data_IF_386667340039
#
_entry.id   IF_386667340039
#
_cell.length_a   1.000
_cell.length_b   1.000
_cell.length_c   1.000
_cell.angle_alpha   90.00
_cell.angle_beta   90.00
_cell.angle_gamma   90.00
#
_symmetry.space_group_name_H-M   'P 1'
#
loop_
_entity.id
_entity.type
_entity.pdbx_description
1 polymer ?
#
# COMPACT_ATOMS: atom_id res chain seq x y z
N UNK A 1 0.62 -16.28 -8.44
CA UNK A 1 1.41 -14.93 -8.25
C UNK A 1 3.10 -15.56 -8.57
N UNK A 2 4.35 -15.45 -9.46
CA UNK A 2 5.48 -16.06 -9.89
C UNK A 2 6.08 -15.67 -8.41
N UNK A 3 7.07 -16.41 -8.04
CA UNK A 3 8.24 -16.40 -7.47
C UNK A 3 8.61 -15.48 -6.78
N UNK A 4 9.32 -14.88 -8.26
CA UNK A 4 9.72 -13.39 -8.18
C UNK A 4 9.55 -12.49 -8.53
N UNK A 5 8.16 -12.67 -8.19
CA UNK A 5 6.99 -11.27 -7.85
C UNK A 5 6.86 -10.96 -6.69
N UNK A 6 7.22 -11.90 -5.44
CA UNK A 6 7.44 -12.17 -4.05
C UNK A 6 8.80 -11.46 -3.19
N UNK A 7 9.79 -11.33 -4.25
CA UNK A 7 10.84 -10.52 -3.61
C UNK A 7 11.51 -9.34 -4.66
N UNK A 8 11.02 -8.68 -4.07
CA UNK A 8 10.86 -7.10 -4.85
C UNK A 8 11.51 -5.90 -4.28
N UNK A 9 12.23 -5.12 -4.95
CA UNK A 9 13.01 -3.49 -4.31
C UNK A 9 11.45 -3.26 -3.52
N UNK A 10 12.09 -2.18 -2.27
CA UNK A 10 10.41 -1.93 -1.64
C UNK A 10 10.72 -0.52 -1.51
N UNK A 11 9.89 0.68 -1.52
CA UNK A 11 9.58 2.20 -2.00
C UNK A 11 8.59 1.90 -0.89
N UNK A 12 8.93 2.55 0.16
CA UNK A 12 8.09 3.33 1.29
C UNK A 12 7.41 4.75 1.21
N UNK A 13 6.66 5.15 1.24
CA UNK A 13 6.02 6.39 0.48
C UNK A 13 5.67 6.88 2.10
N UNK A 14 6.15 7.81 3.07
CA UNK A 14 5.39 8.31 4.12
C UNK A 14 4.59 9.38 4.00
N UNK A 15 3.02 9.38 3.98
CA UNK A 15 2.54 10.36 3.98
C UNK A 15 1.99 10.49 5.54
N UNK A 16 2.33 9.79 6.35
CA UNK A 16 1.75 10.07 8.30
C UNK A 16 1.25 11.29 8.25
N UNK A 17 2.26 12.40 8.20
CA UNK A 17 1.62 13.57 8.29
C UNK A 17 0.54 14.00 8.00
N UNK A 18 0.35 13.30 6.26
CA UNK A 18 -0.87 14.52 5.72
C UNK A 18 -2.03 13.48 6.13
N UNK A 19 -1.95 12.03 6.67
CA UNK A 19 -2.99 11.05 6.99
C UNK A 19 -3.40 12.02 8.35
N UNK A 20 -2.23 12.45 9.24
CA UNK A 20 -2.61 12.53 10.64
C UNK A 20 -3.78 14.26 10.48
N UNK A 21 -3.81 14.36 9.77
CA UNK A 21 -4.64 15.49 9.63
C UNK A 21 -6.10 15.38 9.04
N UNK A 22 -6.17 14.24 7.93
CA UNK A 22 -7.30 13.96 7.29
C UNK A 22 -7.11 12.13 6.95
N UNK A 23 -8.22 11.78 7.56
CA UNK A 23 -8.16 10.13 7.79
C UNK A 23 -8.46 9.58 6.35
N UNK A 24 -9.23 10.14 5.69
CA UNK A 24 -9.82 9.79 4.41
C UNK A 24 -8.63 10.52 3.38
N UNK A 25 -7.23 10.96 3.84
CA UNK A 25 -6.09 10.65 3.08
C UNK A 25 -6.02 9.86 1.74
N UNK A 26 -5.59 10.00 0.35
CA UNK A 26 -5.50 8.71 -0.35
C UNK A 26 -3.93 9.66 -1.56
N UNK A 27 -3.41 8.73 -0.93
CA UNK A 27 -2.07 8.57 -2.02
C UNK A 27 -1.89 8.89 -2.81
N UNK A 28 -1.37 10.06 -3.41
CA UNK A 28 -1.61 10.59 -4.92
C UNK A 28 -0.41 10.43 -5.72
N UNK A 29 -0.63 11.02 -7.23
CA UNK A 29 0.26 10.86 -8.32
C UNK A 29 1.59 11.80 -7.62
N UNK A 30 1.05 13.28 -6.79
CA UNK A 30 2.40 14.06 -6.26
C UNK A 30 2.78 13.16 -4.86
N UNK A 31 2.36 12.39 -4.37
CA UNK A 31 3.37 11.95 -3.36
C UNK A 31 4.18 11.29 -4.49
N UNK A 32 3.83 10.34 -5.41
CA UNK A 32 5.12 9.28 -5.80
C UNK A 32 5.92 10.24 -6.45
N UNK A 33 5.62 11.42 -6.56
CA UNK A 33 6.49 12.11 -8.07
C UNK A 33 7.73 12.85 -6.75
N UNK A 34 6.98 13.24 -5.52
CA UNK A 34 7.66 14.00 -4.70
C UNK A 34 8.84 13.15 -4.36
N UNK A 35 8.68 11.88 -3.92
CA UNK A 35 8.97 10.55 -3.56
C UNK A 35 10.40 10.46 -4.54
N UNK A 36 9.99 10.55 -5.98
CA UNK A 36 10.80 10.04 -6.79
C UNK A 36 12.07 11.45 -6.68
N UNK A 37 11.45 12.86 -6.49
CA UNK A 37 12.21 13.97 -6.56
C UNK A 37 13.71 13.61 -5.12
N UNK A 38 13.01 12.70 -4.33
CA UNK A 38 13.86 12.82 -3.03
C UNK A 38 14.91 11.68 -3.34
N UNK A 39 14.63 10.51 -3.73
CA UNK A 39 14.93 9.01 -3.81
C UNK A 39 15.43 8.51 -5.03
N UNK A 40 15.12 9.41 -6.34
CA UNK A 40 15.60 8.74 -7.59
C UNK A 40 14.09 7.86 -8.12
N UNK A 41 14.11 7.61 -9.54
CA UNK A 41 13.08 7.07 -9.72
C UNK A 41 12.51 5.70 -8.97
N UNK A 42 11.65 4.89 -8.62
CA UNK A 42 10.71 3.97 -8.51
C UNK A 42 11.49 3.16 -9.22
N UNK A 43 11.70 2.18 -8.74
CA UNK A 43 12.38 0.64 -8.88
C UNK A 43 11.20 -0.24 -9.99
N UNK A 44 11.66 -0.15 -11.32
CA UNK A 44 10.85 -1.28 -12.25
C UNK A 44 10.49 -2.64 -11.23
N UNK A 45 9.25 -2.94 -11.33
CA UNK A 45 8.83 -4.04 -10.43
C UNK A 45 9.17 -4.27 -8.56
N UNK A 46 9.00 -2.83 -8.56
CA UNK A 46 8.97 -2.98 -6.73
C UNK A 46 8.21 -2.95 -6.50
N UNK A 47 7.90 -3.10 -4.68
CA UNK A 47 6.39 -2.74 -4.10
C UNK A 47 6.24 -1.19 -3.57
N UNK A 48 4.96 -0.86 -3.72
CA UNK A 48 5.31 0.57 -3.47
C UNK A 48 4.09 0.49 -2.29
N UNK A 49 4.89 0.75 -0.77
CA UNK A 49 4.00 1.02 0.17
C UNK A 49 4.25 2.22 0.80
N UNK A 50 2.54 2.29 1.27
CA UNK A 50 1.82 3.85 2.15
C UNK A 50 2.14 3.98 3.53
N UNK A 51 3.22 4.13 3.92
CA UNK A 51 3.01 4.86 5.09
C UNK A 51 2.28 5.76 5.29
N UNK A 52 1.02 4.98 6.61
CA UNK A 52 0.06 6.54 6.82
C UNK A 52 0.26 6.89 8.21
N UNK A 53 1.01 6.09 8.88
CA UNK A 53 1.26 6.18 10.39
C UNK A 53 -0.01 5.16 11.36
N UNK A 54 -1.13 4.36 10.38
CA UNK A 54 -2.10 4.27 11.08
C UNK A 54 -2.00 2.69 11.58
N UNK A 55 -1.28 1.98 11.63
CA UNK A 55 -0.65 0.45 12.26
C UNK A 55 -0.93 0.77 13.84
N UNK A 56 -0.47 2.23 14.10
CA UNK A 56 -0.45 2.36 15.74
C UNK A 56 -2.05 2.00 16.55
N UNK A 57 -2.94 2.15 15.12
CA UNK A 57 -4.55 2.21 16.21
C UNK A 57 -4.81 1.13 15.47
N UNK A 58 -4.34 -0.19 15.47
CA UNK A 58 -4.82 -1.70 15.11
C UNK A 58 -5.78 -2.19 16.19
N UNK A 59 -4.98 -1.90 17.62
CA UNK A 59 -5.55 -2.28 19.03
C UNK A 59 -6.39 -1.22 19.25
N UNK A 60 -7.60 -0.38 18.30
CA UNK A 60 -8.32 -0.05 18.83
C UNK A 60 -9.69 0.83 18.01
N UNK A 61 -11.00 1.11 17.83
CA UNK A 61 -11.77 1.75 17.33
C UNK A 61 -11.28 2.27 16.24
N UNK A 62 -10.31 3.76 16.10
CA UNK A 62 -9.90 4.39 15.15
C UNK A 62 -9.31 3.58 13.82
N UNK A 63 -8.85 2.48 14.05
CA UNK A 63 -7.94 1.85 12.84
C UNK A 63 -9.46 1.13 11.95
N UNK A 64 -10.23 1.45 12.24
CA UNK A 64 -11.22 1.22 11.18
C UNK A 64 -11.82 2.51 11.06
N UNK A 65 -12.23 3.49 11.90
CA UNK A 65 -12.71 4.67 11.84
C UNK A 65 -14.12 4.67 11.67
N UNK A 66 -14.97 3.58 12.08
CA UNK A 66 -16.21 3.89 11.69
C UNK A 66 -16.96 5.09 12.44
N UNK A 67 -17.80 5.97 11.68
CA UNK A 67 -18.54 7.02 11.75
C UNK A 67 -19.94 6.48 12.33
N UNK A 68 -20.52 7.68 12.98
CA UNK A 68 -22.43 6.95 13.33
C UNK A 68 -22.92 6.59 12.00
N UNK A 69 -23.13 6.75 11.04
CA UNK A 69 -23.79 6.96 9.34
C UNK A 69 -23.09 5.16 9.39
N UNK A 70 -22.01 4.56 9.97
CA UNK A 70 -21.08 2.85 9.65
C UNK A 70 -20.06 3.63 8.70
N UNK A 71 -19.89 4.11 8.00
CA UNK A 71 -18.73 5.18 6.96
C UNK A 71 -17.45 4.61 7.53
N UNK A 72 -16.46 4.14 7.59
CA UNK A 72 -14.93 3.53 7.46
C UNK A 72 -13.82 4.85 7.11
N UNK A 73 -13.44 5.00 7.81
CA UNK A 73 -12.68 6.33 7.61
C UNK A 73 -10.70 6.25 7.87
N UNK A 74 -10.28 5.34 7.25
CA UNK A 74 -8.89 5.45 7.22
C UNK A 74 -8.12 5.19 5.60
N UNK A 75 -6.61 6.21 5.62
CA UNK A 75 -6.36 6.02 4.36
C UNK A 75 -6.12 4.78 3.25
N UNK A 76 -5.97 5.38 2.10
CA UNK A 76 -5.52 4.86 1.17
C UNK A 76 -4.90 5.04 0.20
N UNK A 77 -5.10 4.67 -0.97
CA UNK A 77 -4.43 4.89 -2.61
C UNK A 77 -4.98 5.51 -3.32
N UNK A 78 -4.58 6.45 -3.96
CA UNK A 78 -5.70 6.87 -5.29
C UNK A 78 -5.87 6.26 -6.01
N UNK A 79 -6.67 6.18 -7.15
CA UNK A 79 -7.35 5.04 -8.18
C UNK A 79 -6.48 5.49 -9.12
N UNK A 80 -6.11 6.97 -9.33
CA UNK A 80 -5.08 7.57 -10.55
C UNK A 80 -3.81 7.09 -9.97
N UNK A 81 -3.11 7.29 -9.21
CA UNK A 81 -2.29 6.78 -8.20
C UNK A 81 -1.49 5.18 -9.10
N UNK A 82 -2.65 4.77 -8.63
CA UNK A 82 -2.41 3.16 -8.79
C UNK A 82 -2.46 3.13 -10.27
N UNK A 83 -3.12 3.61 -11.23
CA UNK A 83 -3.32 3.22 -12.60
C UNK A 83 -2.13 3.87 -13.34
N UNK A 84 -1.29 5.07 -12.59
CA UNK A 84 0.15 6.23 -13.05
C UNK A 84 1.01 5.05 -12.63
N UNK A 85 0.94 4.27 -11.54
CA UNK A 85 1.80 3.26 -11.24
C UNK A 85 2.09 2.04 -12.67
N UNK A 86 0.58 1.65 -12.62
CA UNK A 86 0.67 0.39 -13.69
C UNK A 86 1.56 0.82 -14.86
N UNK A 87 0.74 1.86 -15.43
CA UNK A 87 1.14 2.98 -16.48
C UNK A 87 2.96 2.61 -17.11
N UNK A 88 2.91 3.46 -15.86
CA UNK A 88 4.67 4.27 -16.06
C UNK A 88 5.53 4.11 -15.02
N UNK A 89 5.79 3.34 -14.32
CA UNK A 89 6.35 2.41 -13.55
C UNK A 89 6.57 1.24 -13.21
N UNK A 90 5.55 0.52 -14.24
CA UNK A 90 5.61 -1.34 -13.86
C UNK A 90 5.75 -1.98 -12.07
N UNK A 91 5.14 -1.70 -11.53
CA UNK A 91 5.32 -1.32 -10.13
C UNK A 91 4.39 -3.15 -9.67
N UNK A 92 5.36 -3.75 -9.25
CA UNK A 92 4.80 -5.63 -9.21
C UNK A 92 3.68 -5.64 -7.84
N UNK A 93 3.48 -4.48 -6.45
CA UNK A 93 2.56 -4.64 -5.90
C UNK A 93 2.69 -3.01 -5.36
N UNK A 94 1.24 -3.00 -3.98
CA UNK A 94 1.05 -1.90 -3.41
C UNK A 94 0.69 -2.77 -2.10
N UNK A 95 1.23 -2.10 -1.00
CA UNK A 95 1.44 -2.21 0.49
C UNK A 95 0.96 -1.12 0.97
N UNK A 96 -0.54 -1.24 2.11
CA UNK A 96 -0.66 0.23 3.22
C UNK A 96 -0.61 -0.79 4.67
N UNK A 97 -0.85 0.19 5.67
CA UNK A 97 -0.43 -0.26 7.01
C UNK A 97 -2.40 0.14 7.19
N UNK A 98 -3.07 -0.19 6.38
CA UNK A 98 -4.34 0.31 6.65
C UNK A 98 -5.65 -1.14 6.07
N UNK A 99 -6.70 -0.99 6.71
CA UNK A 99 -7.66 -2.18 6.46
C UNK A 99 -7.61 -2.63 4.82
N UNK A 100 -7.76 -1.69 3.79
CA UNK A 100 -7.62 -1.37 2.39
C UNK A 100 -6.52 -0.80 1.64
N UNK A 101 -6.29 -1.13 0.68
CA UNK A 101 -5.93 -0.56 -0.46
C UNK A 101 -6.81 1.02 -0.89
N UNK A 102 -8.01 0.88 -0.99
CA UNK A 102 -8.93 1.78 -0.94
C UNK A 102 -9.35 2.54 0.31
N UNK A 103 -9.09 4.37 0.32
CA UNK A 103 -9.88 4.57 1.92
C UNK A 103 -10.77 3.94 1.57
N UNK A 104 -10.86 4.35 3.59
CA UNK A 104 -12.10 3.80 4.13
C UNK A 104 -13.57 4.35 3.39
N UNK A 105 -13.55 5.23 3.22
CA UNK A 105 -14.86 5.96 2.98
C UNK A 105 -15.05 5.61 1.18
N UNK A 106 -14.13 4.27 0.49
CA UNK A 106 -14.53 4.25 -0.81
C UNK A 106 -15.59 3.46 -0.76
N UNK A 107 -16.47 3.49 -1.97
CA UNK A 107 -18.04 3.07 -2.16
C UNK A 107 -17.88 2.31 -3.33
N UNK A 108 -16.52 2.11 -4.33
CA UNK A 108 -16.61 1.13 -5.34
C UNK A 108 -15.36 0.43 -5.14
N UNK A 109 -14.51 0.55 -4.38
CA UNK A 109 -13.16 -0.20 -4.79
C UNK A 109 -12.15 0.08 -5.70
N UNK A 110 -11.88 1.56 -6.31
CA UNK A 110 -11.96 1.61 -7.49
C UNK A 110 -10.48 1.41 -7.95
N UNK A 111 -9.52 1.40 -6.76
CA UNK A 111 -7.92 0.89 -6.33
C UNK A 111 -7.68 -0.88 -6.58
N UNK A 112 -8.13 -1.11 -6.02
CA UNK A 112 -8.58 -2.71 -6.06
C UNK A 112 -8.98 -3.43 -7.73
N UNK A 113 -9.80 -2.37 -7.98
CA UNK A 113 -10.58 -2.86 -9.28
C UNK A 113 -9.58 -2.18 -10.87
N UNK A 114 -8.76 -1.38 -10.03
CA UNK A 114 -7.51 -0.59 -10.97
C UNK A 114 -6.67 -2.13 -11.33
N UNK A 115 -6.17 -2.47 -10.05
CA UNK A 115 -4.74 -3.08 -9.42
C UNK A 115 -4.56 -4.35 -9.96
N UNK A 116 -6.01 -4.67 -9.10
CA UNK A 116 -5.95 -6.65 -9.30
C UNK A 116 -6.15 -6.96 -10.78
N UNK A 117 -7.56 -6.89 -11.44
CA UNK A 117 -7.37 -7.06 -12.54
C UNK A 117 -5.66 -6.97 -13.65
N UNK A 118 -5.10 -6.02 -13.58
CA UNK A 118 -3.78 -6.07 -13.76
C UNK A 118 -2.39 -7.23 -13.42
N UNK A 119 -3.09 -8.43 -12.98
CA UNK A 119 -2.34 -9.46 -12.29
C UNK A 119 -1.33 -8.40 -11.19
N UNK A 120 -1.58 -7.75 -10.30
CA UNK A 120 -0.85 -7.03 -9.73
C UNK A 120 -1.41 -7.49 -8.27
N UNK A 121 -0.44 -7.72 -7.06
CA UNK A 121 -1.00 -7.96 -5.71
C UNK A 121 -1.20 -6.85 -4.94
N UNK A 122 -1.87 -6.67 -3.89
CA UNK A 122 -1.90 -6.16 -2.85
C UNK A 122 -1.71 -6.72 -1.20
N UNK A 123 -0.75 -5.75 -0.49
CA UNK A 123 -0.57 -6.04 1.05
C UNK A 123 -1.38 -5.11 1.97
N UNK A 124 -2.23 -5.77 2.60
CA UNK A 124 -3.21 -4.67 3.58
C UNK A 124 -2.78 -4.99 5.12
N UNK A 125 -2.71 -3.82 6.33
CA UNK A 125 -2.49 -4.20 7.78
C UNK A 125 -0.87 -4.51 7.60
N UNK A 126 0.11 -3.65 6.94
CA UNK A 126 1.56 -3.98 6.75
C UNK A 126 1.61 -3.06 8.61
N UNK A 127 2.72 -3.35 8.75
CA UNK A 127 3.60 -3.08 10.06
C UNK A 127 4.63 -2.39 10.36
N UNK A 128 5.47 -1.31 10.68
CA UNK A 128 6.52 -1.14 11.00
C UNK A 128 7.30 -0.22 9.77
N UNK A 129 6.80 0.00 8.98
CA UNK A 129 6.97 0.83 7.72
C UNK A 129 7.77 1.64 8.07
N UNK A 130 7.59 2.79 9.65
CA UNK A 130 8.35 3.67 10.35
C UNK A 130 9.77 3.33 10.57
N UNK A 131 10.47 1.60 10.50
CA UNK A 131 11.37 1.37 10.78
C UNK A 131 11.97 0.98 9.49
N UNK A 132 11.32 1.44 8.32
CA UNK A 132 11.84 1.09 6.99
C UNK A 132 12.38 2.38 5.84
N UNK A 133 13.84 1.97 5.43
CA UNK A 133 14.02 2.98 4.82
C UNK A 133 12.98 3.73 3.46
N UNK A 134 13.07 5.12 3.92
CA UNK A 134 12.26 5.23 2.20
C UNK A 134 12.51 4.64 0.97
N UNK A 135 14.53 4.12 0.36
CA UNK A 135 14.57 3.45 -0.17
C UNK A 135 15.55 2.17 0.15
N UNK A 136 15.93 1.70 -1.04
CA UNK A 136 17.14 0.38 -0.68
C UNK A 136 16.69 -0.92 0.03
N UNK A 137 15.85 -0.77 0.61
CA UNK A 137 15.27 -2.49 1.17
C UNK A 137 14.57 -2.82 -0.12
N UNK A 138 14.37 -4.36 0.41
CA UNK A 138 14.11 -4.98 -0.35
C UNK A 138 12.34 -5.80 0.49
N UNK A 139 11.64 -5.95 -0.22
CA UNK A 139 10.79 -6.79 0.00
C UNK A 139 10.67 -8.32 0.47
N UNK A 140 10.39 -9.20 1.03
CA UNK A 140 9.58 -10.69 1.14
C UNK A 140 8.50 -10.66 1.45
N UNK A 141 7.79 -10.96 0.67
CA UNK A 141 6.23 -11.62 0.89
C UNK A 141 5.89 -12.92 0.81
N UNK A 142 6.03 -13.48 1.96
CA UNK A 142 5.63 -14.96 2.20
C UNK A 142 4.37 -15.60 2.49
N UNK A 143 3.98 -15.70 1.14
CA UNK A 143 2.66 -16.59 0.82
C UNK A 143 2.26 -17.74 0.97
N UNK A 144 1.60 -18.56 1.06
CA UNK A 144 0.95 -19.83 0.94
C UNK A 144 0.32 -19.76 -0.26
N UNK A 145 0.98 -21.07 -1.10
CA UNK A 145 1.04 -21.34 -1.99
C UNK A 145 -0.26 -22.27 -2.53
N UNK A 146 -1.19 -21.95 -2.21
CA UNK A 146 -3.02 -22.37 -2.48
C UNK A 146 -3.41 -22.24 -3.65
N UNK A 147 -3.88 -23.12 -4.28
CA UNK A 147 -4.62 -23.26 -5.48
C UNK A 147 -5.92 -22.41 -5.69
N UNK A 148 -5.77 -21.51 -6.46
CA UNK A 148 -7.39 -20.70 -6.94
C UNK A 148 -7.63 -19.95 -5.16
N UNK A 149 -6.43 -19.39 -4.42
CA UNK A 149 -6.99 -18.39 -3.69
C UNK A 149 -6.79 -17.39 -4.49
N UNK A 150 -7.62 -16.03 -3.83
CA UNK A 150 -7.72 -15.01 -4.16
C UNK A 150 -6.90 -14.27 -2.67
N UNK A 151 -6.47 -14.63 -1.86
CA UNK A 151 -6.29 -13.82 -0.93
C UNK A 151 -5.62 -14.88 0.48
N UNK A 152 -4.89 -14.64 1.04
CA UNK A 152 -4.01 -15.24 2.12
C UNK A 152 -3.46 -14.47 3.19
N UNK A 153 -3.38 -15.01 4.80
CA UNK A 153 -2.45 -14.26 5.42
C UNK A 153 -0.65 -14.52 5.39
N UNK A 154 -0.07 -13.32 5.24
CA UNK A 154 1.18 -13.68 4.85
C UNK A 154 2.52 -13.33 5.99
N UNK A 155 3.31 -13.34 5.75
CA UNK A 155 4.59 -13.27 6.40
C UNK A 155 5.56 -12.06 5.45
N UNK A 156 5.20 -10.87 5.89
CA UNK A 156 5.82 -9.53 5.31
C UNK A 156 7.67 -9.16 6.19
N UNK A 157 8.95 -9.66 5.15
CA UNK A 157 10.44 -8.89 5.63
C UNK A 157 10.51 -7.80 5.03
N UNK A 158 11.18 -6.62 5.34
CA UNK A 158 12.05 -5.97 4.77
C UNK A 158 13.37 -6.33 5.40
N UNK A 159 14.25 -6.63 4.10
CA UNK A 159 15.69 -6.52 4.24
C UNK A 159 16.16 -5.09 3.91
N UNK A 160 17.19 -4.74 5.00
CA UNK A 160 17.41 -3.14 4.81
C UNK A 160 18.91 -3.25 4.58
#
# INVERSE_FOLDING_TARGET
IPAEQLVVPLAVIDVSAKAARNADYALSEKDLADWENHNGPLPRGCCVAMHSGWAQHVTNAKFAGKDAGGVLHFPGIDPQAAAWLLRERNVAGLAVDTLSLDPGNSKNFKTHATWLPAGRWGIENIANLDKVPAAGATLVAGVPKVKDATGAPARIFALV
#
